data_IF_038601208692
#
_entry.id   IF_038601208692
#
_cell.length_a   1.000
_cell.length_b   1.000
_cell.length_c   1.000
_cell.angle_alpha   90.00
_cell.angle_beta   90.00
_cell.angle_gamma   90.00
#
_symmetry.space_group_name_H-M   'P 1'
#
loop_
_entity.id
_entity.type
_entity.pdbx_description
1 polymer ?
#
# COMPACT_ATOMS: atom_id res chain seq x y z
N UNK A 1 0.52 15.29 -1.50
CA UNK A 1 0.59 13.86 -0.43
C UNK A 1 0.03 14.14 0.33
N UNK A 2 0.78 14.53 1.77
CA UNK A 2 -0.22 14.62 2.96
C UNK A 2 -1.84 14.71 2.83
N UNK A 3 -2.48 15.89 1.99
CA UNK A 3 -3.77 16.18 2.16
C UNK A 3 -4.72 15.26 1.46
N UNK A 4 -3.96 14.31 0.34
CA UNK A 4 -4.32 13.25 -0.24
C UNK A 4 -4.75 11.73 0.50
N UNK A 5 -3.58 11.76 1.63
CA UNK A 5 -3.35 10.78 2.57
C UNK A 5 -4.89 10.85 3.55
N UNK A 6 -4.10 12.16 4.11
CA UNK A 6 -5.76 12.67 4.74
C UNK A 6 -7.57 12.63 4.42
N UNK A 7 -7.31 13.13 3.37
CA UNK A 7 -9.06 12.36 2.41
C UNK A 7 -8.91 11.04 2.40
N UNK A 8 -8.19 9.94 2.26
CA UNK A 8 -8.48 8.53 1.99
C UNK A 8 -8.53 7.98 3.47
N UNK A 9 -7.52 8.77 4.55
CA UNK A 9 -8.01 8.19 5.60
C UNK A 9 -9.83 8.54 5.96
N UNK A 10 -10.19 9.55 5.66
CA UNK A 10 -11.77 10.32 6.06
C UNK A 10 -12.79 9.34 4.86
N UNK A 11 -12.28 8.81 3.89
CA UNK A 11 -12.87 8.15 2.84
C UNK A 11 -13.19 6.85 3.63
N UNK A 12 -12.05 6.19 4.16
CA UNK A 12 -12.12 5.30 4.69
C UNK A 12 -13.30 5.33 6.46
N UNK A 13 -13.12 6.45 6.90
CA UNK A 13 -13.88 6.10 8.30
C UNK A 13 -15.44 6.73 7.31
N UNK A 14 -16.13 6.93 6.62
CA UNK A 14 -17.15 7.23 6.19
C UNK A 14 -17.54 5.79 5.15
N UNK A 15 -16.38 5.20 5.48
CA UNK A 15 -16.96 4.01 4.82
C UNK A 15 -16.76 3.05 6.19
N UNK A 16 -15.71 2.81 6.88
CA UNK A 16 -16.58 2.26 8.22
C UNK A 16 -17.84 2.71 8.93
N UNK A 17 -18.34 3.84 8.47
CA UNK A 17 -19.92 4.56 8.81
C UNK A 17 -20.48 3.80 8.38
N UNK A 18 -20.55 3.51 7.57
CA UNK A 18 -21.40 3.23 6.23
C UNK A 18 -21.36 1.48 6.43
N UNK A 19 -20.38 0.51 6.30
CA UNK A 19 -20.43 -0.53 6.50
C UNK A 19 -20.44 -1.14 8.26
N UNK A 20 -20.21 -0.47 8.97
CA UNK A 20 -19.45 -1.06 9.77
C UNK A 20 -18.57 -1.48 9.99
N UNK A 21 -17.75 -2.03 8.78
CA UNK A 21 -16.81 -2.99 8.63
C UNK A 21 -15.31 -2.20 9.36
N UNK A 22 -14.72 -2.59 10.16
CA UNK A 22 -12.96 -2.36 10.97
C UNK A 22 -12.22 -2.07 9.97
N UNK A 23 -11.46 -0.74 9.92
CA UNK A 23 -10.77 -0.51 8.82
C UNK A 23 -9.14 0.06 9.69
N UNK A 24 -8.21 -0.68 9.72
CA UNK A 24 -6.93 -0.23 10.80
C UNK A 24 -6.11 0.12 9.06
N UNK A 25 -5.41 1.66 9.12
CA UNK A 25 -4.06 2.35 8.58
C UNK A 25 -3.05 2.46 9.32
N UNK A 26 -2.33 2.38 7.98
CA UNK A 26 -0.83 2.38 9.11
C UNK A 26 0.23 3.26 7.18
N UNK A 27 0.62 4.09 7.68
CA UNK A 27 1.12 5.17 6.47
C UNK A 27 2.49 4.88 7.24
N UNK A 28 3.64 4.65 5.84
CA UNK A 28 5.07 4.30 6.39
C UNK A 28 5.59 5.24 4.93
N UNK A 29 6.65 5.69 5.36
CA UNK A 29 7.78 6.45 4.35
C UNK A 29 8.79 5.81 4.32
N UNK A 30 9.44 6.03 3.03
CA UNK A 30 10.55 4.77 3.03
C UNK A 30 11.79 6.06 2.12
N UNK A 31 12.53 6.20 2.59
CA UNK A 31 13.73 7.23 2.54
C UNK A 31 14.94 6.80 3.08
N UNK A 32 16.00 7.10 2.36
CA UNK A 32 17.39 6.57 3.28
C UNK A 32 18.00 7.37 4.32
N UNK A 33 16.76 8.68 4.31
CA UNK A 33 17.13 10.02 4.95
C UNK A 33 16.97 9.51 6.75
N UNK A 34 16.05 8.21 6.90
CA UNK A 34 15.60 8.10 7.81
C UNK A 34 16.35 6.77 8.75
N UNK A 35 17.88 6.44 8.18
CA UNK A 35 18.25 5.49 8.24
C UNK A 35 17.80 3.98 7.61
N UNK A 36 18.37 3.04 8.05
CA UNK A 36 18.11 1.90 7.12
C UNK A 36 16.63 1.07 6.69
N UNK A 37 16.20 1.35 8.05
CA UNK A 37 14.53 0.88 7.91
C UNK A 37 13.54 2.11 7.61
N UNK A 38 12.57 1.54 7.45
CA UNK A 38 11.09 2.17 6.91
C UNK A 38 10.48 3.14 8.06
N UNK A 39 10.01 4.28 7.76
CA UNK A 39 9.82 5.58 8.86
C UNK A 39 8.20 5.04 8.76
N UNK A 40 7.97 4.58 10.33
CA UNK A 40 6.36 4.64 10.17
C UNK A 40 5.97 5.95 10.59
N UNK A 41 5.40 7.06 10.36
CA UNK A 41 4.90 8.00 10.50
C UNK A 41 3.47 7.47 10.88
N UNK A 42 2.54 6.82 10.60
CA UNK A 42 1.39 6.53 11.26
C UNK A 42 1.42 5.05 11.55
N UNK A 43 1.53 4.48 13.33
CA UNK A 43 1.37 3.11 12.94
C UNK A 43 0.04 2.54 12.95
N UNK A 44 0.12 1.16 12.88
CA UNK A 44 -1.16 0.56 12.66
C UNK A 44 -2.38 1.09 13.39
N UNK A 45 -3.51 1.99 13.19
CA UNK A 45 -4.63 2.48 13.75
C UNK A 45 -5.70 2.09 13.47
N UNK A 46 -6.60 1.80 14.33
CA UNK A 46 -8.08 1.74 13.76
C UNK A 46 -8.80 3.44 13.17
N UNK A 47 -9.01 3.48 12.07
CA UNK A 47 -9.29 4.55 11.11
C UNK A 47 -10.21 5.90 11.51
N UNK A 48 -10.88 5.52 12.57
CA UNK A 48 -11.56 6.83 13.86
C UNK A 48 -10.51 6.93 14.57
N UNK A 49 -9.68 6.51 15.04
CA UNK A 49 -8.61 7.28 16.06
C UNK A 49 -6.97 7.65 15.21
N UNK A 50 -7.60 7.97 13.76
CA UNK A 50 -6.55 8.17 13.07
C UNK A 50 -5.86 10.01 13.04
N UNK A 51 -5.09 10.36 13.70
CA UNK A 51 -4.59 11.44 13.55
C UNK A 51 -4.52 12.06 12.04
N UNK A 52 -4.75 13.14 11.46
CA UNK A 52 -4.61 14.02 10.49
C UNK A 52 -2.76 14.26 10.44
N UNK A 53 -2.03 13.67 9.32
CA UNK A 53 -0.47 13.89 8.83
C UNK A 53 -0.89 15.41 8.57
N UNK A 54 0.12 16.35 9.16
CA UNK A 54 0.90 17.66 8.54
C UNK A 54 2.04 17.65 7.61
N UNK A 55 2.15 18.79 6.70
CA UNK A 55 3.49 18.77 5.68
C UNK A 55 4.81 18.35 6.67
N UNK A 56 4.92 18.81 8.10
CA UNK A 56 5.92 17.95 8.57
C UNK A 56 6.20 16.52 9.16
N UNK A 57 5.52 16.26 8.72
CA UNK A 57 5.35 13.93 9.51
C UNK A 57 5.97 13.99 8.25
N UNK A 58 5.07 14.07 7.33
CA UNK A 58 6.13 13.86 5.31
C UNK A 58 6.83 14.69 4.59
N UNK A 59 8.29 14.00 4.66
CA UNK A 59 9.06 14.82 3.67
C UNK A 59 9.60 14.25 2.75
N UNK A 60 9.69 14.52 0.90
CA UNK A 60 9.75 13.58 -0.01
C UNK A 60 11.24 13.89 -0.41
N UNK A 61 11.81 13.42 0.05
CA UNK A 61 13.81 13.35 0.19
C UNK A 61 14.10 11.78 0.45
N UNK A 62 15.33 11.97 -0.26
CA UNK A 62 16.10 10.44 -0.11
C UNK A 62 16.25 9.77 -1.26
N UNK A 63 16.81 8.85 -1.18
CA UNK A 63 16.61 7.38 -1.72
C UNK A 63 15.33 6.60 -1.58
N UNK A 64 14.92 5.93 -2.91
CA UNK A 64 14.29 5.04 -2.87
C UNK A 64 14.84 3.13 -3.01
N UNK A 65 14.76 2.78 -1.98
CA UNK A 65 15.32 1.56 -1.11
C UNK A 65 13.88 0.86 -1.56
N UNK A 66 13.43 0.62 -3.00
CA UNK A 66 11.84 -0.23 -2.98
C UNK A 66 12.01 -1.07 -2.59
N UNK A 67 12.82 -2.10 -2.68
CA UNK A 67 12.46 -3.62 -2.82
C UNK A 67 12.59 -3.65 -1.47
N UNK A 68 13.35 -3.36 -0.45
CA UNK A 68 13.00 -3.01 0.69
C UNK A 68 12.30 -2.71 1.80
N UNK A 69 11.80 -1.73 1.12
CA UNK A 69 10.24 -0.80 0.99
C UNK A 69 9.35 -2.00 0.89
N UNK A 70 9.06 -2.57 0.06
CA UNK A 70 7.72 -3.11 -0.37
C UNK A 70 8.20 -4.53 0.75
N UNK A 71 9.06 -5.43 0.34
CA UNK A 71 9.17 -6.49 1.48
C UNK A 71 8.78 -6.09 2.79
N UNK A 72 9.51 -5.02 3.60
CA UNK A 72 9.16 -4.44 5.04
C UNK A 72 7.59 -4.27 4.91
N UNK A 73 7.27 -3.47 4.41
CA UNK A 73 5.82 -2.55 4.19
C UNK A 73 4.89 -3.97 4.07
N UNK A 74 4.83 -4.84 2.70
CA UNK A 74 4.25 -6.38 2.66
C UNK A 74 3.92 -7.10 4.13
N UNK A 75 5.39 -6.90 4.96
CA UNK A 75 5.69 -8.09 6.23
C UNK A 75 5.23 -7.32 7.31
N UNK A 76 4.72 -5.90 7.23
CA UNK A 76 4.44 -4.93 8.69
C UNK A 76 2.65 -5.26 8.22
N UNK A 77 1.88 -5.43 7.20
CA UNK A 77 0.89 -5.86 6.48
C UNK A 77 0.45 -6.71 7.35
N UNK A 78 1.15 -8.15 6.79
CA UNK A 78 0.74 -9.31 6.74
C UNK A 78 1.14 -9.62 8.86
N UNK A 79 1.90 -9.66 9.10
CA UNK A 79 1.74 -9.67 10.36
C UNK A 79 0.74 -8.58 11.25
N UNK A 80 0.60 -7.71 11.07
CA UNK A 80 -0.26 -7.39 11.78
C UNK A 80 -2.02 -8.19 11.20
N UNK A 81 -2.21 -8.14 9.94
CA UNK A 81 -3.41 -9.01 9.41
C UNK A 81 -3.42 -10.27 10.83
N UNK A 82 -2.22 -11.18 10.57
CA UNK A 82 -2.31 -12.61 11.54
C UNK A 82 -2.61 -11.88 12.66
N UNK A 83 -2.51 -11.30 13.28
CA UNK A 83 -2.26 -10.44 14.90
C UNK A 83 -3.91 -10.17 14.91
N UNK A 84 -4.83 -9.52 14.06
CA UNK A 84 -6.31 -9.40 13.98
C UNK A 84 -6.67 -10.90 14.41
N UNK A 85 -6.38 -12.05 13.17
CA UNK A 85 -6.75 -13.00 13.00
C UNK A 85 -6.57 -14.13 14.53
N UNK A 86 -5.91 -13.69 15.19
CA UNK A 86 -5.26 -14.38 16.49
C UNK A 86 -6.23 -13.72 17.71
N UNK A 87 -6.61 -12.66 17.45
CA UNK A 87 -7.87 -12.08 18.61
C UNK A 87 -9.25 -12.36 18.00
N UNK A 88 -9.33 -13.29 17.22
CA UNK A 88 -10.68 -13.81 16.57
C UNK A 88 -11.49 -13.00 15.49
N UNK A 89 -10.88 -12.04 14.86
CA UNK A 89 -10.78 -11.58 13.67
C UNK A 89 -11.21 -12.08 12.20
N UNK A 90 -12.20 -12.32 12.22
CA UNK A 90 -12.33 -12.92 10.61
C UNK A 90 -12.36 -12.29 8.90
N UNK A 91 -12.33 -12.47 7.96
CA UNK A 91 -12.42 -12.34 6.84
C UNK A 91 -11.25 -11.17 6.49
N UNK A 92 -10.17 -10.61 7.50
CA UNK A 92 -9.17 -9.65 7.31
C UNK A 92 -9.06 -9.81 5.83
N UNK A 93 -8.99 -8.61 5.54
CA UNK A 93 -8.23 -8.12 4.31
C UNK A 93 -6.76 -7.96 4.60
N UNK A 94 -5.62 -8.15 3.88
CA UNK A 94 -4.55 -7.24 3.76
C UNK A 94 -3.78 -6.58 2.33
N UNK A 95 -4.26 -5.13 2.62
CA UNK A 95 -3.85 -4.61 1.50
C UNK A 95 -2.86 -3.69 1.85
N UNK A 96 -1.58 -3.64 1.20
CA UNK A 96 -0.45 -2.80 0.78
C UNK A 96 -0.21 -1.77 -0.54
N UNK A 97 -0.38 -0.80 -0.38
CA UNK A 97 -0.42 -0.06 -1.34
C UNK A 97 1.20 0.27 -1.41
N UNK A 98 2.02 0.84 -2.50
CA UNK A 98 3.09 1.21 -2.78
C UNK A 98 3.02 2.94 -3.72
N UNK A 99 3.41 3.84 -3.27
CA UNK A 99 3.84 4.75 -3.91
C UNK A 99 5.05 5.08 -4.38
N UNK A 100 5.32 4.80 -5.42
CA UNK A 100 6.57 6.23 -5.59
C UNK A 100 7.00 6.56 -7.14
N UNK A 101 7.49 7.73 -7.10
CA UNK A 101 8.09 8.26 -8.21
C UNK A 101 9.44 7.68 -9.03
N UNK A 102 10.15 7.00 -8.45
CA UNK A 102 11.19 6.50 -8.61
C UNK A 102 11.68 4.72 -8.76
N UNK A 103 12.28 4.43 -9.07
CA UNK A 103 12.90 2.71 -9.35
C UNK A 103 13.75 2.79 -8.17
N UNK A 104 13.63 1.48 -7.98
CA UNK A 104 15.21 1.15 -6.89
C UNK A 104 16.17 1.80 -7.05
N UNK A 105 16.79 2.42 -5.79
CA UNK A 105 17.68 2.84 -5.32
C UNK A 105 18.42 2.58 -4.27
N UNK A 106 18.78 1.27 -4.34
CA UNK A 106 19.44 0.91 -2.88
C UNK A 106 20.37 1.30 -2.60
N UNK A 107 20.64 2.31 -1.10
CA UNK A 107 21.42 2.77 -0.85
C UNK A 107 22.64 1.95 -0.74
N UNK A 108 23.74 2.13 -0.58
CA UNK A 108 24.86 1.43 -0.06
C UNK A 108 25.28 1.38 0.91
N UNK A 109 24.14 1.81 2.03
CA UNK A 109 24.50 1.85 3.83
C UNK A 109 23.08 0.63 4.16
N UNK A 110 22.34 0.28 3.46
CA UNK A 110 21.46 -1.24 3.57
C UNK A 110 22.39 -2.12 3.58
N UNK A 111 23.18 -3.05 4.60
CA UNK A 111 23.87 -4.06 4.43
C UNK A 111 22.54 -5.61 4.07
N UNK A 112 21.46 -5.00 4.14
CA UNK A 112 20.13 -5.97 3.77
C UNK A 112 19.61 -5.68 1.89
N UNK A 113 20.34 -4.74 1.30
CA UNK A 113 19.48 -4.41 0.22
C UNK A 113 19.10 -5.59 -0.32
N UNK A 114 17.46 -6.24 -0.65
CA UNK A 114 16.86 -7.15 -0.85
C UNK A 114 16.72 -6.85 -2.46
N UNK A 115 17.53 -8.06 -2.98
CA UNK A 115 17.25 -8.59 -4.40
C UNK A 115 16.01 -8.52 -4.78
N UNK A 116 15.09 -8.50 -5.87
CA UNK A 116 14.39 -8.06 -6.31
C UNK A 116 13.59 -9.13 -6.69
N UNK A 117 14.44 -10.69 -6.87
CA UNK A 117 14.30 -11.66 -6.92
C UNK A 117 13.77 -12.33 -5.79
N UNK A 118 14.18 -11.44 -4.54
CA UNK A 118 13.48 -12.28 -3.15
C UNK A 118 12.04 -11.86 -2.72
N UNK A 119 12.14 -10.67 -2.75
CA UNK A 119 11.11 -10.02 -3.10
C UNK A 119 9.96 -10.42 -4.10
N UNK A 120 9.87 -10.50 -5.16
CA UNK A 120 9.33 -11.70 -5.98
C UNK A 120 9.33 -12.84 -5.41
N UNK A 121 9.62 -13.55 -5.45
CA UNK A 121 9.18 -14.81 -4.51
C UNK A 121 8.35 -14.64 -3.31
N UNK A 122 8.91 -13.80 -2.71
CA UNK A 122 8.18 -13.55 -1.36
C UNK A 122 6.44 -12.92 -2.07
N UNK A 123 5.79 -12.02 -3.03
CA UNK A 123 4.92 -11.20 -3.40
C UNK A 123 4.67 -12.93 -3.88
N UNK A 124 5.04 -13.65 -4.70
CA UNK A 124 4.41 -14.78 -5.60
C UNK A 124 3.82 -15.86 -4.68
N UNK A 125 4.05 -15.86 -2.94
CA UNK A 125 3.20 -17.03 -1.80
C UNK A 125 2.55 -16.48 -1.62
N UNK A 126 2.27 -14.67 -1.44
CA UNK A 126 1.11 -14.14 -0.73
C UNK A 126 0.16 -13.83 -1.86
N UNK A 127 0.43 -13.56 -2.64
CA UNK A 127 -0.69 -13.80 -3.75
C UNK A 127 -1.34 -14.75 -4.64
N UNK A 128 -0.90 -15.70 -3.93
CA UNK A 128 -2.06 -17.69 -3.47
C UNK A 128 -3.10 -17.12 -2.65
N UNK A 129 -2.78 -16.39 -1.51
CA UNK A 129 -3.74 -15.97 -0.30
C UNK A 129 -4.75 -15.08 -0.91
N UNK A 130 -6.31 -15.50 -1.23
CA UNK A 130 -7.11 -14.60 -1.66
C UNK A 130 -7.79 -13.16 -1.29
N UNK A 131 -6.86 -13.35 0.00
CA UNK A 131 -7.60 -12.06 1.21
C UNK A 131 -6.10 -10.73 1.44
N UNK A 132 -4.91 -11.34 0.50
CA UNK A 132 -3.90 -10.61 -0.05
C UNK A 132 -3.71 -9.84 -1.16
N UNK A 133 -3.26 -8.08 -0.94
CA UNK A 133 -3.24 -7.87 -1.84
C UNK A 133 -2.11 -6.72 -1.99
N UNK A 134 -1.35 -6.85 -2.96
CA UNK A 134 0.12 -5.86 -3.33
C UNK A 134 -0.55 -4.67 -4.27
N UNK A 135 -0.35 -3.75 -4.15
CA UNK A 135 -0.56 -2.77 -5.32
C UNK A 135 0.49 -1.55 -5.38
N UNK A 136 1.09 -1.28 -6.60
CA UNK A 136 2.09 0.00 -7.29
C UNK A 136 1.17 1.11 -7.56
N UNK A 137 1.39 1.87 -7.26
CA UNK A 137 0.94 3.53 -7.88
C UNK A 137 2.47 4.29 -7.88
N UNK A 138 2.68 4.13 -9.27
CA UNK A 138 3.97 4.67 -9.79
C UNK A 138 3.41 6.08 -10.28
N UNK A 139 4.40 6.85 -9.84
CA UNK A 139 4.03 8.37 -10.64
C UNK A 139 5.32 9.05 -11.50
N UNK A 140 4.93 9.02 -12.70
CA UNK A 140 5.84 9.29 -13.84
C UNK A 140 5.55 8.81 -15.46
N UNK A 141 6.55 8.04 -15.37
CA UNK A 141 6.83 7.44 -16.81
C UNK A 141 5.80 5.63 -16.46
N UNK A 142 4.74 5.38 -17.13
CA UNK A 142 4.32 4.13 -16.99
C UNK A 142 5.21 2.80 -17.75
N UNK A 143 5.89 2.95 -18.97
CA UNK A 143 6.68 1.95 -18.81
C UNK A 143 7.90 1.46 -18.07
N UNK A 144 8.50 2.08 -17.85
CA UNK A 144 9.57 2.02 -16.71
C UNK A 144 8.54 1.46 -15.21
N UNK A 145 7.74 2.13 -14.83
CA UNK A 145 6.95 1.75 -13.85
C UNK A 145 6.62 0.48 -13.90
N UNK A 146 6.05 0.18 -14.71
CA UNK A 146 5.14 -1.20 -14.76
C UNK A 146 6.29 -1.99 -14.69
N UNK A 147 7.37 -1.92 -15.43
CA UNK A 147 8.54 -3.38 -15.67
C UNK A 147 8.84 -3.06 -14.09
N UNK A 148 9.48 -2.15 -13.79
CA UNK A 148 9.95 -2.39 -12.41
C UNK A 148 8.83 -3.34 -10.94
N UNK A 149 7.26 -2.87 -11.33
CA UNK A 149 6.39 -3.53 -10.44
C UNK A 149 6.06 -4.85 -11.08
N UNK A 150 6.32 -5.34 -12.49
CA UNK A 150 5.65 -6.01 -12.74
C UNK A 150 7.49 -7.49 -12.27
N UNK A 151 8.28 -6.63 -12.20
CA UNK A 151 9.73 -7.72 -12.03
C UNK A 151 9.44 -7.57 -10.72
N UNK A 152 9.27 -6.86 -9.52
CA UNK A 152 8.75 -7.33 -7.89
C UNK A 152 8.02 -7.87 -7.84
N UNK A 153 7.14 -8.77 -8.94
CA UNK A 153 6.27 -9.54 -8.79
C UNK A 153 4.29 -9.04 -8.22
N UNK A 154 4.43 -8.24 -8.51
CA UNK A 154 3.40 -7.00 -8.40
C UNK A 154 2.70 -7.63 -9.31
N UNK A 155 0.97 -8.05 -9.18
CA UNK A 155 0.55 -8.72 -10.84
C UNK A 155 -0.11 -7.24 -11.47
N UNK A 156 -0.38 -7.87 -12.64
CA UNK A 156 -0.36 -6.41 -13.67
C UNK A 156 -1.99 -5.73 -13.29
N UNK A 157 -2.95 -6.49 -13.22
CA UNK A 157 -3.74 -5.44 -12.39
C UNK A 157 -3.81 -4.64 -11.40
N UNK A 158 -2.78 -5.12 -10.38
CA UNK A 158 -2.84 -4.36 -9.47
C UNK A 158 -1.72 -2.92 -9.71
N UNK A 159 -1.55 -2.33 -11.02
CA UNK A 159 -0.45 -1.31 -11.13
C UNK A 159 -0.66 -0.14 -11.65
N UNK A 160 -1.15 0.78 -10.87
CA UNK A 160 -1.49 2.03 -11.97
C UNK A 160 -0.38 3.00 -11.95
N UNK A 161 -0.28 3.63 -12.94
CA UNK A 161 0.32 4.99 -13.45
C UNK A 161 -0.03 6.39 -13.31
N UNK A 162 0.04 7.46 -12.72
CA UNK A 162 -0.23 8.34 -12.66
C UNK A 162 0.69 9.57 -13.15
N UNK A 163 0.15 10.95 -13.60
CA UNK A 163 1.15 11.92 -13.45
C UNK A 163 1.39 12.30 -12.47
N UNK A 164 2.65 13.11 -12.14
CA UNK A 164 3.28 14.03 -11.21
C UNK A 164 2.52 15.15 -10.69
N UNK A 165 1.46 15.34 -10.95
CA UNK A 165 0.57 16.67 -10.42
C UNK A 165 0.25 16.03 -9.09
N UNK A 166 -0.56 17.01 -8.30
CA UNK A 166 -1.45 16.99 -6.89
C UNK A 166 -2.66 16.29 -7.81
N UNK A 167 -3.13 16.57 -8.55
CA UNK A 167 -4.18 16.13 -9.08
C UNK A 167 -4.35 14.50 -9.28
N UNK A 168 -3.32 13.98 -10.04
CA UNK A 168 -2.59 12.59 -10.43
C UNK A 168 -2.47 12.04 -9.04
N UNK A 169 -2.30 11.86 -8.16
CA UNK A 169 -1.62 11.80 -6.83
C UNK A 169 -3.07 11.54 -6.11
N UNK A 170 -3.57 12.55 -5.81
CA UNK A 170 -5.05 12.53 -5.26
C UNK A 170 -6.37 11.63 -6.17
N UNK A 171 -6.26 11.24 -7.47
CA UNK A 171 -6.95 10.84 -8.26
C UNK A 171 -6.83 8.87 -7.96
N UNK A 172 -5.07 8.78 -7.74
CA UNK A 172 -4.61 7.64 -7.01
C UNK A 172 -5.13 6.88 -6.10
N UNK A 173 -4.95 7.98 -4.84
CA UNK A 173 -5.54 8.03 -3.43
C UNK A 173 -7.22 7.44 -3.48
N UNK A 174 -7.73 8.44 -3.90
CA UNK A 174 -8.97 8.53 -4.19
C UNK A 174 -9.66 7.02 -5.17
N UNK A 175 -8.66 6.23 -5.84
CA UNK A 175 -9.13 4.98 -6.72
C UNK A 175 -8.77 3.91 -5.50
N UNK A 176 -7.67 4.27 -5.05
CA UNK A 176 -7.46 2.88 -3.88
C UNK A 176 -8.37 3.29 -2.59
N UNK A 177 -9.10 3.87 -2.13
CA UNK A 177 -10.47 4.07 -1.15
C UNK A 177 -11.56 3.55 -1.70
N UNK A 178 -11.71 3.43 -3.25
CA UNK A 178 -12.95 3.27 -3.53
C UNK A 178 -12.73 1.93 -3.96
N UNK A 179 -11.70 1.53 -4.20
CA UNK A 179 -11.29 -0.18 -4.51
C UNK A 179 -11.54 -0.74 -3.36
N UNK A 180 -10.72 -0.15 -2.15
CA UNK A 180 -11.32 -1.00 -0.69
C UNK A 180 -12.55 -1.19 -0.65
N UNK A 181 -13.39 -0.09 -0.58
CA UNK A 181 -14.70 0.16 -0.61
C UNK A 181 -15.29 -0.96 -1.53
N UNK A 182 -15.10 -1.50 -2.83
CA UNK A 182 -15.70 -2.22 -3.52
C UNK A 182 -15.17 -3.66 -2.82
N UNK A 183 -14.20 -4.03 -2.64
CA UNK A 183 -13.71 -5.01 -2.20
C UNK A 183 -14.56 -5.56 -0.95
N UNK A 184 -14.66 -4.70 -0.14
CA UNK A 184 -15.44 -4.48 0.97
C UNK A 184 -16.66 -5.39 0.91
N UNK A 185 -17.38 -4.71 -0.22
CA UNK A 185 -18.96 -4.70 -0.56
C UNK A 185 -18.70 -6.47 -0.97
N UNK A 186 -17.99 -6.60 -1.82
CA UNK A 186 -17.91 -7.98 -2.22
C UNK A 186 -18.02 -8.87 -1.35
N UNK A 187 -17.01 -9.21 -0.27
CA UNK A 187 -17.19 -10.34 0.66
C UNK A 187 -18.06 -9.63 1.36
N UNK A 188 -18.84 -8.85 1.65
CA UNK A 188 -20.41 -9.11 2.08
C UNK A 188 -21.38 -9.56 1.31
N UNK A 189 -21.38 -9.78 -0.23
CA UNK A 189 -22.32 -10.15 -1.02
C UNK A 189 -21.84 -12.10 -1.41
N UNK A 190 -20.94 -12.33 -0.39
CA UNK A 190 -20.17 -13.69 -0.80
C UNK A 190 -19.55 -14.03 -2.18
N UNK A 191 -19.12 -12.90 -3.07
CA UNK A 191 -18.34 -12.73 -4.47
C UNK A 191 -16.82 -13.11 -3.72
N UNK A 192 -16.61 -13.82 -5.01
CA UNK A 192 -14.85 -14.43 -5.36
C UNK A 192 -13.85 -12.92 -5.06
N UNK A 193 -12.85 -12.59 -4.08
CA UNK A 193 -12.07 -12.01 -4.06
C UNK A 193 -10.75 -12.38 -4.11
N UNK A 194 -10.18 -11.62 -5.56
CA UNK A 194 -9.11 -11.97 -5.97
C UNK A 194 -7.81 -11.05 -5.77
N UNK A 195 -6.56 -11.89 -5.89
CA UNK A 195 -5.83 -10.92 -5.20
C UNK A 195 -4.91 -9.51 -6.52
N UNK A 196 -6.06 -9.95 -7.33
CA UNK A 196 -5.41 -9.06 -9.06
C UNK A 196 -6.11 -8.58 -9.54
N UNK A 197 -6.38 -7.49 -10.12
CA UNK A 197 -7.84 -6.51 -10.54
C UNK A 197 -7.97 -5.16 -9.51
N UNK A 198 -6.99 -4.95 -7.99
CA UNK A 198 -7.04 -3.86 -7.24
C UNK A 198 -7.57 -3.09 -7.77
N UNK A 199 -7.38 -2.47 -9.11
CA UNK A 199 -7.96 -0.59 -9.22
C UNK A 199 -9.40 -1.25 -9.84
N UNK A 200 -10.39 -0.38 -9.13
CA UNK A 200 -11.56 -0.52 -9.54
C UNK A 200 -12.17 0.31 -10.50
N UNK A 201 -11.48 0.93 -11.94
CA UNK A 201 -12.29 1.98 -12.71
C UNK A 201 -13.22 1.78 -13.20
N UNK A 202 -14.26 2.83 -12.14
CA UNK A 202 -15.86 2.93 -12.71
C UNK A 202 -15.97 3.56 -13.67
#
# INVERSE_FOLDING_TARGET
MVDAINDTADDFVKMLNKTGQEIYLQVMEFSDRGGPNLRVIVPFVHVQDYVPMTVQDYVAAGMTPLNEATFDGVTATSIFGASLFAYGATGVQEVTVIISDGIDNPSSMSKRARQKDEVRRFLKELNSKPHFVCAFVGIGDELTFRTEATELGILDGNILTVDKTKGGITKALKLVSSSVGSRSQSIHANQPVNSNNFFVTN
#
